data_IF_879968784899
#
_entry.id   IF_879968784899
#
_cell.length_a   1.000
_cell.length_b   1.000
_cell.length_c   1.000
_cell.angle_alpha   90.00
_cell.angle_beta   90.00
_cell.angle_gamma   90.00
#
_symmetry.space_group_name_H-M   'P 1'
#
loop_
_entity.id
_entity.type
_entity.pdbx_description
1 polymer ?
#
# COMPACT_ATOMS: atom_id res chain seq x y z
N UNK A 1 -7.57 -16.51 3.63
CA UNK A 1 -7.02 -16.20 3.01
C UNK A 1 -6.16 -14.84 3.41
N UNK A 2 -5.13 -14.61 3.38
CA UNK A 2 -4.53 -13.63 3.93
C UNK A 2 -3.94 -12.45 2.43
N UNK A 3 -5.23 -11.76 2.57
CA UNK A 3 -5.02 -10.60 1.38
C UNK A 3 -3.62 -9.99 1.70
N UNK A 4 -2.58 -10.12 1.01
CA UNK A 4 -1.58 -8.83 1.19
C UNK A 4 -1.95 -7.34 0.90
N UNK A 5 -2.67 -7.62 1.68
CA UNK A 5 -2.90 -5.66 2.11
C UNK A 5 -1.98 -4.90 1.75
N UNK A 6 -1.62 -4.24 1.07
CA UNK A 6 -0.59 -3.04 0.61
C UNK A 6 -1.23 -1.42 1.17
N UNK A 7 -0.52 -0.50 1.55
CA UNK A 7 -0.98 0.68 2.19
C UNK A 7 -0.42 2.10 0.83
N UNK A 8 -1.10 2.26 0.54
CA UNK A 8 -1.00 3.38 -0.33
C UNK A 8 0.14 4.36 0.40
N UNK A 9 1.40 4.68 0.13
CA UNK A 9 2.54 5.79 1.01
C UNK A 9 1.93 7.64 0.45
N UNK A 10 1.69 8.28 0.92
CA UNK A 10 1.68 9.82 0.02
C UNK A 10 2.95 10.59 1.12
N UNK A 11 3.58 11.36 0.21
CA UNK A 11 3.69 12.54 0.52
C UNK A 11 2.45 13.38 0.87
N UNK A 12 3.21 14.49 1.93
CA UNK A 12 2.59 15.78 2.71
C UNK A 12 1.68 16.43 1.78
N UNK A 13 1.78 16.80 0.37
CA UNK A 13 0.49 16.85 -0.92
C UNK A 13 -0.21 15.87 -1.36
N UNK A 14 -0.23 14.61 -1.12
CA UNK A 14 -1.08 14.13 -1.47
C UNK A 14 -0.33 12.82 -2.65
N UNK A 15 0.68 13.21 -3.21
CA UNK A 15 1.37 12.66 -4.33
C UNK A 15 1.95 11.18 -3.81
N UNK A 16 1.57 10.20 -4.56
CA UNK A 16 1.59 8.80 -4.56
C UNK A 16 3.19 8.58 -4.47
N UNK A 17 4.28 7.71 -3.05
CA UNK A 17 5.34 7.20 -3.40
C UNK A 17 5.82 6.52 -3.53
N UNK A 18 4.69 5.28 -2.98
CA UNK A 18 5.27 3.64 -2.87
C UNK A 18 4.07 2.59 -2.25
N UNK A 19 3.86 1.44 -2.22
CA UNK A 19 3.39 0.79 -1.91
C UNK A 19 3.69 0.10 -0.68
N UNK A 20 3.50 0.22 0.70
CA UNK A 20 4.08 -0.21 2.16
C UNK A 20 3.46 -1.64 1.98
N UNK A 21 4.26 -2.96 2.84
CA UNK A 21 3.77 -3.38 3.20
C UNK A 21 3.06 -3.02 4.94
N UNK A 22 2.57 -4.62 5.56
CA UNK A 22 1.45 -4.43 6.75
C UNK A 22 2.68 -3.42 7.90
N UNK A 23 4.07 -3.87 7.93
CA UNK A 23 4.98 -3.60 9.17
C UNK A 23 5.62 -2.26 8.77
N UNK A 24 5.73 -2.14 7.74
CA UNK A 24 6.24 -0.65 7.07
C UNK A 24 5.16 0.10 7.43
N UNK A 25 4.46 0.08 7.33
CA UNK A 25 2.73 1.45 7.74
C UNK A 25 3.08 1.16 9.16
N UNK A 26 2.55 -0.38 10.06
CA UNK A 26 2.64 0.15 11.41
C UNK A 26 3.73 0.86 12.25
N UNK A 27 5.17 0.47 11.52
CA UNK A 27 6.57 1.39 11.48
C UNK A 27 5.95 3.15 11.71
N UNK A 28 5.44 3.46 10.55
CA UNK A 28 5.27 5.31 10.27
C UNK A 28 4.04 5.52 11.42
N UNK A 29 3.46 4.64 11.63
CA UNK A 29 2.13 5.11 12.44
C UNK A 29 2.25 5.34 13.92
N UNK A 30 3.34 4.13 14.07
CA UNK A 30 3.66 3.64 15.80
C UNK A 30 4.95 4.79 16.09
N UNK A 31 5.39 5.45 15.30
CA UNK A 31 6.67 6.46 15.39
C UNK A 31 5.99 7.74 14.87
N UNK A 32 4.81 7.72 15.02
CA UNK A 32 4.10 9.64 14.99
C UNK A 32 4.49 10.31 13.66
N UNK A 33 4.97 9.15 12.48
CA UNK A 33 5.66 9.83 11.25
C UNK A 33 4.18 10.16 9.92
N UNK A 34 3.17 9.69 10.36
CA UNK A 34 1.86 9.86 9.46
C UNK A 34 1.86 11.68 10.12
N UNK A 35 1.18 12.29 8.68
CA UNK A 35 0.40 13.40 8.66
C UNK A 35 -0.85 13.44 8.64
N UNK A 36 -1.35 12.46 7.88
CA UNK A 36 -2.58 12.55 7.53
C UNK A 36 -3.13 11.48 6.76
N UNK A 37 -4.22 10.49 7.03
CA UNK A 37 -4.35 9.44 6.12
C UNK A 37 -6.11 9.49 5.45
N UNK A 38 -6.09 8.57 4.93
CA UNK A 38 -7.60 8.39 4.14
C UNK A 38 -7.96 7.36 3.95
N UNK A 39 -9.32 6.97 4.39
CA UNK A 39 -9.84 5.37 4.11
C UNK A 39 -10.19 5.04 5.45
N UNK A 40 -11.46 4.24 5.29
CA UNK A 40 -11.25 3.66 6.76
C UNK A 40 -10.23 2.66 7.03
N UNK A 41 -10.62 2.17 7.93
CA UNK A 41 -9.28 1.06 8.75
C UNK A 41 -9.60 -0.39 8.08
N UNK A 42 -8.81 -0.54 6.93
CA UNK A 42 -9.22 -1.99 6.49
C UNK A 42 -7.71 -3.22 7.10
N UNK A 43 -7.42 -3.02 7.82
CA UNK A 43 -6.21 -3.59 8.83
C UNK A 43 -6.13 -3.43 9.98
N UNK A 44 -6.57 -4.33 10.62
CA UNK A 44 -6.14 -4.32 12.13
C UNK A 44 -5.43 -5.14 12.78
N UNK A 45 -4.19 -4.82 13.02
CA UNK A 45 -3.00 -5.42 13.47
C UNK A 45 -3.53 -5.85 15.00
N UNK A 46 -3.84 -7.15 15.51
CA UNK A 46 -3.97 -7.37 17.33
C UNK A 46 -2.68 -8.21 18.04
N UNK A 47 -1.95 -7.30 18.53
CA UNK A 47 -0.78 -8.16 19.69
C UNK A 47 -1.17 -8.55 20.54
N UNK A 48 -0.53 -8.68 21.84
CA UNK A 48 -0.49 -9.43 22.86
C UNK A 48 -1.98 -8.70 23.74
N UNK A 49 -2.21 -9.82 25.50
CA UNK A 49 -3.15 -9.22 25.88
C UNK A 49 -2.31 -8.49 27.19
N UNK A 50 -2.78 -7.60 27.88
CA UNK A 50 -2.15 -7.15 29.12
C UNK A 50 -2.59 -7.96 30.26
N UNK A 51 -2.36 -7.70 31.58
CA UNK A 51 -2.72 -8.20 32.87
C UNK A 51 -4.14 -8.42 33.13
N UNK A 52 -4.87 -7.64 32.39
CA UNK A 52 -6.16 -7.29 32.34
C UNK A 52 -6.98 -7.94 31.44
N UNK A 53 -6.41 -8.66 30.72
CA UNK A 53 -7.01 -9.38 29.42
C UNK A 53 -7.40 -8.22 28.30
N UNK A 54 -6.63 -7.21 28.38
CA UNK A 54 -7.24 -6.03 27.42
C UNK A 54 -6.21 -6.52 25.80
N UNK A 55 -6.49 -6.76 25.04
CA UNK A 55 -5.76 -7.01 23.79
C UNK A 55 -5.19 -6.04 23.26
N UNK A 56 -4.26 -5.41 22.55
CA UNK A 56 -3.35 -4.38 22.09
C UNK A 56 -4.05 -4.71 20.68
N UNK A 57 -4.30 -3.31 20.24
CA UNK A 57 -4.59 -2.88 18.80
C UNK A 57 -4.48 -1.89 17.87
N UNK A 58 -3.58 -2.41 16.48
CA UNK A 58 -3.56 -0.88 15.96
C UNK A 58 -3.98 -1.05 14.85
N UNK A 59 -4.47 -0.41 14.38
CA UNK A 59 -5.37 0.48 13.22
C UNK A 59 -4.55 0.83 11.86
N UNK A 60 -4.24 0.43 11.01
CA UNK A 60 -3.95 0.97 9.92
C UNK A 60 -4.72 1.02 8.63
N UNK A 61 -4.81 2.60 8.37
CA UNK A 61 -5.25 3.28 7.14
C UNK A 61 -4.73 3.02 5.46
N UNK A 62 -5.66 2.63 4.71
CA UNK A 62 -5.25 2.46 3.54
C UNK A 62 -3.82 2.96 2.64
N UNK A 63 -4.51 4.39 3.02
CA UNK A 63 -3.88 5.59 2.44
C UNK A 63 -3.23 6.40 3.72
N UNK A 64 -1.69 6.63 3.81
CA UNK A 64 -1.29 7.53 4.74
C UNK A 64 0.11 8.54 4.34
N UNK A 65 0.29 9.63 4.44
CA UNK A 65 0.35 10.51 4.04
C UNK A 65 1.87 10.62 5.09
N UNK A 66 3.02 10.83 4.60
CA UNK A 66 4.28 11.23 5.71
C UNK A 66 4.64 12.48 5.60
N UNK A 67 5.79 12.91 6.45
CA UNK A 67 6.87 13.52 5.90
C UNK A 67 7.59 13.15 4.91
N UNK A 68 8.70 14.13 4.51
CA UNK A 68 9.74 13.83 3.08
C UNK A 68 9.67 14.48 2.06
N UNK A 69 11.07 14.00 1.32
CA UNK A 69 10.63 14.90 0.29
C UNK A 69 9.71 15.44 -1.02
N UNK A 70 9.84 16.61 -1.71
CA UNK A 70 8.50 16.61 -2.41
C UNK A 70 9.43 16.67 -3.87
N UNK A 71 10.37 15.76 -4.24
CA UNK A 71 10.35 15.44 -5.45
C UNK A 71 9.79 14.76 -6.14
N UNK A 72 8.73 15.44 -6.73
CA UNK A 72 7.90 14.93 -7.77
C UNK A 72 8.38 14.94 -9.34
N UNK A 73 9.07 13.78 -9.60
CA UNK A 73 9.94 13.87 -10.63
C UNK A 73 8.46 13.79 -11.87
N UNK A 74 8.20 15.02 -12.30
CA UNK A 74 6.48 15.15 -12.86
C UNK A 74 7.02 14.19 -14.43
N UNK A 75 8.26 13.34 -14.65
CA UNK A 75 8.39 12.91 -15.91
C UNK A 75 8.38 11.15 -16.34
N UNK A 76 7.95 10.72 -14.43
CA UNK A 76 7.54 9.33 -14.63
C UNK A 76 6.26 8.72 -15.16
N UNK A 77 6.98 8.51 -16.43
CA UNK A 77 6.19 7.40 -17.67
C UNK A 77 6.54 6.32 -17.07
N UNK A 78 5.37 5.54 -16.70
CA UNK A 78 5.33 4.42 -16.31
C UNK A 78 6.13 3.66 -17.09
N UNK A 79 7.57 2.89 -17.24
CA UNK A 79 7.99 2.17 -18.17
C UNK A 79 7.29 1.26 -18.75
N UNK A 80 6.28 1.26 -19.95
CA UNK A 80 5.00 0.54 -20.50
C UNK A 80 5.75 -0.42 -21.09
N UNK A 81 5.75 -1.76 -19.95
CA UNK A 81 6.31 -2.85 -20.29
C UNK A 81 5.15 -3.81 -20.66
N UNK A 82 5.17 -4.71 -21.55
CA UNK A 82 4.03 -5.86 -21.04
C UNK A 82 3.89 -6.39 -20.12
N UNK A 83 4.90 -6.88 -18.90
CA UNK A 83 4.33 -7.51 -17.68
C UNK A 83 3.60 -6.10 -16.94
N UNK A 84 3.16 -4.89 -16.86
CA UNK A 84 2.52 -3.94 -16.25
C UNK A 84 1.38 -3.98 -16.79
N UNK A 85 1.36 -4.33 -18.40
CA UNK A 85 0.15 -3.99 -18.84
C UNK A 85 -0.75 -5.46 -18.64
N UNK A 86 -0.11 -6.67 -18.90
CA UNK A 86 -0.57 -8.11 -18.28
C UNK A 86 -1.10 -7.85 -16.86
N UNK A 87 -0.61 -7.15 -15.93
CA UNK A 87 -0.87 -7.24 -14.54
C UNK A 87 -2.25 -6.00 -14.74
N UNK A 88 -2.03 -5.11 -15.29
CA UNK A 88 -3.30 -4.29 -15.33
C UNK A 88 -5.10 -5.07 -15.57
N UNK A 89 -4.46 -6.53 -16.96
CA UNK A 89 -5.88 -6.40 -17.66
C UNK A 89 -5.75 -7.95 -17.00
N UNK A 90 -5.13 -8.27 -15.51
CA UNK A 90 -5.61 -9.59 -14.98
C UNK A 90 -4.97 -10.86 -15.60
N UNK A 91 -3.51 -10.26 -16.35
CA UNK A 91 -2.89 -11.13 -17.25
C UNK A 91 -3.71 -11.46 -18.70
N UNK A 92 -4.81 -11.01 -19.10
CA UNK A 92 -6.06 -11.46 -20.03
C UNK A 92 -4.96 -10.81 -21.11
N UNK A 93 -5.17 -11.33 -22.36
CA UNK A 93 -4.67 -10.72 -23.49
C UNK A 93 -5.78 -9.87 -23.98
N UNK A 94 -5.76 -8.36 -24.33
CA UNK A 94 -6.74 -7.69 -24.99
C UNK A 94 -6.81 -7.74 -26.35
N UNK A 95 -6.15 -8.77 -27.20
CA UNK A 95 -5.80 -8.89 -28.82
C UNK A 95 -6.63 -10.58 -28.77
N UNK A 96 -6.13 -11.61 -28.16
CA UNK A 96 -7.01 -12.77 -28.43
C UNK A 96 -7.51 -13.13 -27.23
N UNK A 97 -8.15 -12.78 -26.14
CA UNK A 97 -8.65 -12.96 -24.95
C UNK A 97 -8.10 -14.42 -24.02
N UNK A 98 -6.97 -14.60 -24.74
CA UNK A 98 -6.23 -16.01 -23.44
C UNK A 98 -5.97 -14.92 -22.13
N UNK A 99 -5.78 -15.93 -21.32
CA UNK A 99 -5.34 -15.89 -19.99
C UNK A 99 -3.77 -16.34 -19.43
N UNK A 100 -2.84 -15.62 -19.19
CA UNK A 100 -1.57 -16.00 -19.37
C UNK A 100 -0.98 -16.01 -17.67
N UNK A 101 0.26 -16.68 -17.68
CA UNK A 101 0.26 -16.83 -15.45
C UNK A 101 0.99 -15.41 -15.57
N UNK A 102 1.27 -15.32 -14.50
CA UNK A 102 1.70 -13.74 -13.31
C UNK A 102 3.10 -13.89 -13.84
N UNK A 103 4.06 -14.78 -13.93
CA UNK A 103 5.35 -15.49 -14.28
C UNK A 103 6.04 -14.81 -15.30
N UNK A 104 5.51 -14.29 -16.27
CA UNK A 104 5.75 -13.71 -18.12
C UNK A 104 6.49 -12.41 -18.28
#
# INVERSE_FOLDING_TARGET
MLINTRILRLNKAGVPLQWLDREQAATLLVKGLVLWSLGDTTLTIRGGHNRQGLRSVLNIPTIIATNGDVHYNDHHVPAVCNRLLFRRDRNTCMYCGDQFSQDK
#
